data_IF_014991288263
#
_entry.id   IF_014991288263
#
_cell.length_a   1.000
_cell.length_b   1.000
_cell.length_c   1.000
_cell.angle_alpha   90.00
_cell.angle_beta   90.00
_cell.angle_gamma   90.00
#
_symmetry.space_group_name_H-M   'P 1'
#
loop_
_entity.id
_entity.type
_entity.pdbx_description
1 polymer ?
#
# COMPACT_ATOMS: atom_id res chain seq x y z
N UNK A 1 6.85 -10.68 16.08
CA UNK A 1 8.06 -10.12 15.76
C UNK A 1 8.85 -10.92 14.88
N UNK A 2 9.03 -10.52 13.60
CA UNK A 2 9.42 -11.17 12.35
C UNK A 2 10.71 -10.69 12.50
N UNK A 3 11.89 -11.95 11.58
CA UNK A 3 12.89 -11.20 11.47
C UNK A 3 13.31 -10.55 9.80
N UNK A 4 13.61 -9.58 9.85
CA UNK A 4 13.54 -8.65 8.48
C UNK A 4 14.67 -9.09 7.24
N UNK A 5 14.75 -9.07 6.20
CA UNK A 5 15.69 -9.82 5.18
C UNK A 5 16.60 -8.15 4.85
N UNK A 6 15.98 -7.35 5.10
CA UNK A 6 16.97 -5.99 5.04
C UNK A 6 17.44 -5.07 6.04
N UNK A 7 17.90 -4.37 6.19
CA UNK A 7 18.64 -3.84 7.34
C UNK A 7 17.67 -2.09 6.99
N UNK A 8 17.38 -1.54 8.17
CA UNK A 8 16.53 -0.78 8.72
C UNK A 8 17.07 0.45 9.69
N UNK A 9 16.96 1.68 9.86
CA UNK A 9 17.14 2.10 10.99
C UNK A 9 16.39 3.36 11.76
N UNK A 10 15.15 3.02 11.68
CA UNK A 10 13.98 4.04 12.01
C UNK A 10 13.94 3.08 13.36
N UNK A 11 13.50 3.73 14.83
CA UNK A 11 13.49 3.38 16.19
C UNK A 11 12.26 3.64 16.21
N UNK A 12 11.38 4.72 15.68
CA UNK A 12 10.35 5.31 15.77
C UNK A 12 9.69 5.38 14.44
N UNK A 13 7.82 5.12 14.34
CA UNK A 13 7.37 5.58 12.98
C UNK A 13 6.14 5.92 13.35
N UNK A 14 5.57 6.94 12.80
CA UNK A 14 4.12 7.46 12.97
C UNK A 14 3.54 6.99 11.94
N UNK A 15 2.79 5.39 11.48
CA UNK A 15 1.63 5.83 10.42
C UNK A 15 1.13 6.50 9.67
N UNK A 16 0.51 7.56 10.62
CA UNK A 16 -0.11 8.84 9.62
C UNK A 16 0.46 9.96 9.57
N UNK A 17 1.58 10.18 9.63
CA UNK A 17 2.65 10.87 8.70
C UNK A 17 3.17 9.99 7.86
N UNK A 18 3.44 8.17 7.92
CA UNK A 18 3.42 7.44 6.53
C UNK A 18 2.47 7.53 5.52
N UNK A 19 1.24 7.68 6.10
CA UNK A 19 -0.31 7.47 5.07
C UNK A 19 -0.41 8.97 4.38
N UNK A 20 -0.13 10.15 5.41
CA UNK A 20 -0.04 11.55 4.83
C UNK A 20 1.19 11.97 3.49
N UNK A 21 2.64 11.31 3.88
CA UNK A 21 3.43 11.18 2.94
C UNK A 21 2.56 10.42 1.77
N UNK A 22 2.33 9.26 2.01
CA UNK A 22 2.11 8.73 0.68
C UNK A 22 0.60 9.31 -0.13
N UNK A 23 0.08 9.99 0.02
CA UNK A 23 -0.96 10.88 -0.90
C UNK A 23 -0.25 12.04 -1.51
N UNK A 24 0.71 12.61 -0.60
CA UNK A 24 1.55 13.50 -0.90
C UNK A 24 2.67 13.17 -2.43
N UNK A 25 3.19 12.07 -2.30
CA UNK A 25 3.50 11.52 -3.25
C UNK A 25 2.72 11.06 -5.06
N UNK A 26 1.87 10.69 -4.33
CA UNK A 26 1.23 10.54 -5.76
C UNK A 26 0.50 11.63 -6.46
N UNK A 27 0.19 12.90 -5.49
CA UNK A 27 -0.47 13.93 -5.84
C UNK A 27 1.00 14.89 -6.31
N UNK A 28 1.95 14.27 -6.25
CA UNK A 28 3.49 14.75 -6.49
C UNK A 28 4.02 14.07 -8.01
N UNK A 29 3.31 13.38 -8.45
CA UNK A 29 3.64 12.52 -9.60
C UNK A 29 3.94 11.12 -9.51
N UNK A 30 3.75 10.41 -8.48
CA UNK A 30 4.01 8.79 -8.39
C UNK A 30 2.86 8.34 -8.51
N UNK A 31 2.95 7.41 -9.01
CA UNK A 31 1.63 6.21 -8.92
C UNK A 31 1.82 5.71 -7.62
N UNK A 32 0.71 5.11 -7.37
CA UNK A 32 0.04 4.78 -6.39
C UNK A 32 0.48 3.49 -5.92
N UNK A 33 1.58 2.63 -6.36
CA UNK A 33 2.29 1.43 -5.98
C UNK A 33 3.51 2.17 -5.53
N UNK A 34 4.27 3.04 -6.36
CA UNK A 34 5.54 3.50 -5.66
C UNK A 34 5.15 4.46 -5.06
N UNK A 35 4.27 5.38 -4.67
CA UNK A 35 4.15 5.85 -3.69
C UNK A 35 4.02 5.66 -2.22
N UNK A 36 3.51 4.35 -1.83
CA UNK A 36 3.26 3.40 -1.10
C UNK A 36 5.01 2.77 -1.02
N UNK A 37 5.85 2.65 -1.74
CA UNK A 37 7.14 2.00 -1.92
C UNK A 37 7.93 2.92 -1.24
N UNK A 38 7.88 4.26 -1.59
CA UNK A 38 8.50 5.32 -1.80
C UNK A 38 8.57 5.88 0.06
N UNK A 39 6.83 6.29 0.37
CA UNK A 39 6.90 6.61 1.55
C UNK A 39 7.33 5.37 2.70
N UNK A 40 6.92 4.30 2.79
CA UNK A 40 7.50 2.61 3.60
C UNK A 40 9.16 2.76 4.08
N UNK A 41 10.01 3.18 2.26
CA UNK A 41 10.86 2.82 2.34
C UNK A 41 11.73 4.21 3.20
N UNK A 42 11.46 5.51 3.00
CA UNK A 42 11.96 6.63 4.06
C UNK A 42 11.75 6.11 5.43
N UNK A 43 10.40 6.06 5.31
CA UNK A 43 9.60 5.95 6.74
C UNK A 43 10.79 5.27 7.30
N UNK A 44 10.73 3.76 7.25
CA UNK A 44 11.67 3.17 8.22
C UNK A 44 13.27 2.76 7.79
N UNK A 45 13.63 4.32 6.68
CA UNK A 45 14.93 3.99 6.97
C UNK A 45 15.90 2.94 5.79
N UNK A 46 14.94 2.19 5.21
CA UNK A 46 15.57 0.76 4.74
C UNK A 46 16.65 0.90 3.91
N UNK A 47 17.86 -0.03 3.91
CA UNK A 47 18.94 0.10 3.27
C UNK A 47 18.71 -0.64 2.23
N UNK A 48 17.71 -0.26 0.79
CA UNK A 48 17.63 -0.75 -0.21
C UNK A 48 17.79 0.33 -1.19
N UNK A 49 18.03 0.11 -2.15
CA UNK A 49 17.87 1.29 -3.42
C UNK A 49 16.86 1.46 -3.65
N UNK A 50 16.45 2.92 -4.44
CA UNK A 50 15.39 3.55 -5.09
C UNK A 50 14.87 2.55 -6.57
N UNK A 51 15.80 1.52 -6.67
CA UNK A 51 15.16 0.45 -8.05
C UNK A 51 14.11 -0.24 -7.17
N UNK A 52 13.90 -0.84 -5.91
CA UNK A 52 12.35 -1.21 -5.57
C UNK A 52 11.62 -0.61 -5.54
N UNK A 53 11.56 0.76 -5.94
CA UNK A 53 10.67 1.80 -5.59
C UNK A 53 10.03 1.69 -7.50
N UNK A 54 11.08 1.41 -8.03
CA UNK A 54 10.97 1.53 -9.61
C UNK A 54 10.47 0.28 -9.97
N UNK A 55 10.85 -1.24 -9.13
CA UNK A 55 10.36 -2.30 -9.45
C UNK A 55 8.75 -2.33 -9.28
N UNK A 56 8.46 -1.59 -8.66
CA UNK A 56 6.52 -1.45 -8.22
C UNK A 56 5.99 -0.73 -9.65
N UNK A 57 6.59 0.20 -10.11
CA UNK A 57 6.20 1.08 -11.59
C UNK A 57 5.43 0.23 -12.39
N UNK A 58 5.56 -1.21 -12.98
CA UNK A 58 4.66 -2.15 -13.57
C UNK A 58 2.95 -2.37 -12.97
N UNK A 59 3.35 -2.32 -12.00
CA UNK A 59 2.06 -2.12 -11.18
C UNK A 59 0.83 -0.85 -10.90
N UNK A 60 1.40 -0.14 -11.70
CA UNK A 60 0.98 1.25 -11.95
C UNK A 60 -0.59 0.80 -12.83
N UNK A 61 -1.71 2.23 -12.40
CA UNK A 61 -3.46 1.20 -13.02
C UNK A 61 -3.56 -0.09 -12.62
N UNK A 62 -3.63 -0.58 -11.64
CA UNK A 62 -3.26 -2.21 -11.33
C UNK A 62 -2.39 -3.43 -11.32
N UNK A 63 -2.05 -3.39 -12.54
CA UNK A 63 -1.05 -3.90 -13.48
C UNK A 63 -1.16 -3.81 -14.95
N UNK A 64 0.22 -2.87 -15.02
CA UNK A 64 -0.04 -1.91 -16.56
C UNK A 64 -1.20 -1.82 -17.13
N UNK A 65 -2.19 -0.82 -16.40
CA UNK A 65 -3.95 -0.42 -17.06
C UNK A 65 -4.43 -1.82 -17.42
N UNK A 66 -4.41 -3.08 -17.17
CA UNK A 66 -5.23 -4.68 -17.37
C UNK A 66 -6.59 -4.35 -16.12
N UNK A 67 -6.32 -3.51 -14.57
CA UNK A 67 -7.50 -3.16 -14.27
C UNK A 67 -7.51 -4.15 -13.28
N UNK A 68 -6.62 -5.05 -12.80
CA UNK A 68 -6.79 -6.07 -12.00
C UNK A 68 -6.42 -5.23 -10.43
N UNK A 69 -5.49 -6.29 -9.68
CA UNK A 69 -5.41 -5.38 -7.76
C UNK A 69 -4.88 -4.13 -7.99
N UNK A 70 -5.25 -3.58 -6.96
CA UNK A 70 -4.85 -1.80 -6.82
C UNK A 70 -3.74 -2.26 -6.77
N UNK A 71 -2.92 -0.62 -7.23
CA UNK A 71 -1.65 -0.85 -7.45
C UNK A 71 -1.04 -0.13 -5.49
N UNK A 72 -2.00 0.86 -4.78
CA UNK A 72 -1.69 0.86 -3.80
C UNK A 72 -1.42 -0.77 -2.75
N UNK A 73 -2.77 -1.45 -2.74
CA UNK A 73 -2.12 -2.30 -2.12
C UNK A 73 -1.04 -3.64 -2.60
N UNK A 74 -1.31 -3.44 -3.87
CA UNK A 74 -0.23 -4.31 -4.35
C UNK A 74 1.71 -3.48 -3.90
N UNK A 75 1.36 -2.42 -3.84
CA UNK A 75 2.74 -1.80 -3.14
C UNK A 75 2.97 -2.22 -1.71
N UNK A 76 1.75 -1.84 -1.38
CA UNK A 76 1.80 -2.45 0.17
C UNK A 76 2.25 -3.78 0.32
N UNK A 77 1.92 -4.65 -0.32
CA UNK A 77 2.21 -6.10 -0.30
C UNK A 77 3.63 -6.27 -0.70
N UNK A 78 4.05 -5.53 -1.63
CA UNK A 78 5.30 -5.64 -2.08
C UNK A 78 6.21 -5.28 -1.17
N UNK A 79 6.25 -3.71 -0.14
CA UNK A 79 6.78 -3.41 1.03
C UNK A 79 7.01 -4.13 2.19
N UNK A 80 5.98 -5.06 2.42
CA UNK A 80 5.91 -5.80 3.40
C UNK A 80 6.89 -7.21 2.83
N UNK A 81 7.09 -7.31 1.49
CA UNK A 81 7.76 -8.91 0.96
C UNK A 81 9.23 -8.27 1.37
N UNK A 82 9.48 -6.69 0.56
CA UNK A 82 10.73 -6.16 1.52
C UNK A 82 11.44 -6.35 2.85
N UNK A 83 10.51 -6.67 3.38
CA UNK A 83 11.17 -6.47 4.70
C UNK A 83 11.31 -8.36 5.13
N UNK A 84 10.08 -9.14 4.50
CA UNK A 84 9.74 -10.57 5.06
C UNK A 84 9.56 -11.36 4.27
N UNK A 85 9.56 -11.25 2.99
CA UNK A 85 10.36 -11.93 1.73
C UNK A 85 11.49 -12.95 2.62
N UNK A 86 11.74 -14.30 1.17
CA UNK A 86 12.56 -14.96 1.13
C UNK A 86 13.40 -15.08 -0.09
N UNK A 87 14.47 -15.71 0.42
CA UNK A 87 15.45 -15.37 -0.47
C UNK A 87 16.10 -17.29 -1.24
N UNK A 88 15.32 -17.56 -0.66
CA UNK A 88 16.08 -19.42 -0.47
C UNK A 88 14.75 -20.03 -1.53
N UNK A 89 14.87 -21.08 -2.27
CA UNK A 89 14.02 -21.70 -2.96
C UNK A 89 12.84 -22.68 -2.53
N UNK A 90 12.47 -22.65 -1.01
CA UNK A 90 12.52 -23.54 0.02
C UNK A 90 10.71 -24.36 0.25
N UNK A 91 10.41 -24.01 -1.53
CA UNK A 91 8.87 -24.38 -1.42
C UNK A 91 7.76 -23.62 -0.69
N UNK A 92 6.49 -24.28 -0.81
CA UNK A 92 5.34 -23.38 -0.23
C UNK A 92 5.03 -23.71 1.32
N UNK A 93 6.11 -24.25 1.74
CA UNK A 93 6.16 -25.01 3.00
C UNK A 93 6.92 -23.81 4.00
N UNK A 94 7.77 -22.94 3.55
CA UNK A 94 8.69 -22.13 4.27
C UNK A 94 8.12 -21.43 4.96
N UNK A 95 8.19 -21.12 6.30
CA UNK A 95 7.35 -20.64 7.06
C UNK A 95 7.51 -18.78 7.12
N UNK A 96 8.37 -18.40 6.73
CA UNK A 96 9.34 -16.91 6.18
C UNK A 96 7.41 -16.48 5.22
N UNK A 97 7.77 -17.11 3.86
CA UNK A 97 6.37 -16.96 3.23
C UNK A 97 5.44 -16.98 3.78
N UNK A 98 4.89 -18.10 4.67
CA UNK A 98 3.49 -18.00 5.20
C UNK A 98 2.99 -17.69 5.75
N UNK A 99 4.10 -16.93 6.83
CA UNK A 99 4.20 -15.45 7.60
C UNK A 99 3.86 -14.27 6.74
N UNK A 100 4.75 -14.10 5.68
CA UNK A 100 4.16 -12.80 4.91
C UNK A 100 2.94 -12.73 4.10
N UNK A 101 2.64 -14.37 3.54
CA UNK A 101 1.45 -14.65 3.16
C UNK A 101 -0.07 -14.42 3.57
N UNK A 102 0.41 -14.39 5.09
CA UNK A 102 -0.61 -14.24 6.47
C UNK A 102 -0.86 -12.46 6.40
N UNK A 103 0.35 -11.51 6.76
CA UNK A 103 0.01 -9.92 6.62
C UNK A 103 0.03 -9.67 5.12
N UNK A 104 0.13 -10.29 3.95
CA UNK A 104 -0.69 -9.78 3.14
C UNK A 104 -2.36 -10.04 2.68
N UNK A 105 -2.63 -10.53 3.62
CA UNK A 105 -3.76 -11.59 3.68
C UNK A 105 -4.79 -10.29 4.62
N UNK A 106 -3.93 -10.00 5.99
CA UNK A 106 -4.40 -8.70 6.95
C UNK A 106 -4.61 -7.23 5.94
N UNK A 107 -3.44 -7.06 5.45
CA UNK A 107 -3.56 -6.11 4.76
C UNK A 107 -4.74 -6.04 3.24
N UNK A 108 -4.96 -6.58 2.82
CA UNK A 108 -5.80 -7.30 1.69
C UNK A 108 -7.34 -7.05 2.61
N UNK A 109 -7.53 -8.19 3.80
CA UNK A 109 -8.55 -7.70 3.96
C UNK A 109 -9.26 -6.44 4.57
N UNK A 110 -8.14 -6.23 5.49
CA UNK A 110 -8.52 -4.42 6.25
C UNK A 110 -8.55 -3.36 4.97
N UNK A 111 -7.74 -3.60 3.91
CA UNK A 111 -7.95 -2.75 2.82
C UNK A 111 -9.17 -2.63 2.18
N UNK A 112 -9.75 -3.77 1.86
CA UNK A 112 -11.05 -4.04 1.34
C UNK A 112 -12.26 -3.59 2.10
N UNK A 113 -12.28 -3.52 3.65
CA UNK A 113 -13.29 -2.58 4.38
C UNK A 113 -12.94 -1.70 4.58
N UNK A 114 -11.80 -0.68 4.51
CA UNK A 114 -11.39 0.38 4.68
C UNK A 114 -11.95 1.38 3.31
N UNK A 115 -11.57 0.39 2.25
CA UNK A 115 -12.07 1.50 1.27
C UNK A 115 -13.66 1.71 1.14
N UNK A 116 -14.34 1.69 1.82
CA UNK A 116 -16.21 1.34 1.53
C UNK A 116 -16.09 0.98 0.74
N UNK A 117 -15.75 0.52 -0.60
CA UNK A 117 -16.08 -0.14 -1.50
C UNK A 117 -16.41 -1.91 -1.89
N UNK A 118 -15.01 -2.75 -0.58
CA UNK A 118 -15.15 -3.99 -0.41
C UNK A 118 -14.25 -4.72 -1.75
N UNK A 119 -14.05 -3.88 -2.38
CA UNK A 119 -12.95 -4.67 -3.26
C UNK A 119 -11.38 -4.20 -3.67
N UNK A 120 -10.46 -4.88 -4.15
CA UNK A 120 -9.30 -4.97 -4.12
C UNK A 120 -8.73 -4.84 -5.59
N UNK A 121 -9.48 -4.83 -6.44
CA UNK A 121 -9.40 -4.84 -8.10
C UNK A 121 -9.83 -3.14 -8.32
N UNK A 122 -8.60 -2.89 -9.14
CA UNK A 122 -8.60 -1.54 -9.71
C UNK A 122 -9.99 -1.50 -10.80
N UNK A 123 -10.37 -2.23 -11.33
CA UNK A 123 -11.65 -1.64 -12.45
C UNK A 123 -13.01 -2.07 -11.46
N UNK A 124 -12.89 -2.58 -10.30
CA UNK A 124 -13.90 -1.93 -9.66
C UNK A 124 -14.00 -1.06 -8.75
N UNK A 125 -12.88 -0.99 -8.36
CA UNK A 125 -12.41 0.49 -7.30
C UNK A 125 -12.95 1.69 -8.20
N UNK A 126 -12.88 1.53 -9.86
CA UNK A 126 -12.53 2.91 -10.67
C UNK A 126 -13.82 2.78 -11.91
N UNK A 127 -15.10 1.63 -11.28
CA UNK A 127 -16.06 1.45 -12.15
C UNK A 127 -17.09 3.17 -12.31
N UNK A 128 -17.37 3.61 -13.54
CA UNK A 128 -17.99 4.92 -13.91
C UNK A 128 -16.72 6.26 -13.59
N UNK A 129 -15.81 5.92 -13.26
CA UNK A 129 -15.10 7.22 -13.69
C UNK A 129 -14.02 7.16 -14.94
N UNK A 130 -14.02 8.36 -14.93
CA UNK A 130 -13.14 8.95 -16.67
C UNK A 130 -11.58 8.56 -15.95
N UNK A 131 -10.77 7.85 -16.15
CA UNK A 131 -9.57 7.47 -15.85
C UNK A 131 -8.18 8.93 -16.69
N UNK A 132 -8.71 9.81 -17.68
CA UNK A 132 -8.05 10.48 -18.45
C UNK A 132 -8.77 11.89 -17.45
N UNK A 133 -10.01 12.16 -16.94
CA UNK A 133 -10.60 13.47 -16.55
C UNK A 133 -9.81 13.56 -15.24
N UNK A 134 -9.33 12.60 -14.85
CA UNK A 134 -8.87 12.75 -13.40
C UNK A 134 -9.77 12.68 -12.04
N UNK A 135 -10.55 12.63 -12.05
CA UNK A 135 -12.15 12.60 -11.20
C UNK A 135 -11.30 11.85 -9.77
N UNK A 136 -10.96 10.44 -10.30
CA UNK A 136 -10.76 9.39 -10.02
C UNK A 136 -9.24 9.44 -8.87
N UNK A 137 -8.96 10.73 -9.22
CA UNK A 137 -7.27 10.78 -8.71
C UNK A 137 -7.58 11.00 -6.37
N UNK A 138 -9.10 11.84 -6.73
CA UNK A 138 -9.22 11.96 -4.88
C UNK A 138 -8.71 10.59 -4.25
N UNK A 139 -9.87 9.55 -4.88
CA UNK A 139 -9.95 8.17 -4.32
C UNK A 139 -8.50 7.59 -4.22
N UNK A 140 -7.81 7.59 -5.36
CA UNK A 140 -6.56 7.09 -5.37
C UNK A 140 -5.89 7.34 -4.39
N UNK A 141 -5.40 8.64 -3.99
CA UNK A 141 -5.04 9.47 -3.23
C UNK A 141 -5.09 8.86 -1.42
N UNK A 142 -6.25 9.17 -1.25
CA UNK A 142 -6.59 8.05 -0.23
C UNK A 142 -6.10 7.18 -0.04
N UNK A 143 -6.61 6.14 -1.03
CA UNK A 143 -6.55 4.55 -0.83
C UNK A 143 -4.54 4.46 -1.34
N UNK A 144 -4.01 5.23 -1.57
CA UNK A 144 -2.28 5.26 -1.30
C UNK A 144 -2.23 5.51 0.02
N UNK A 145 -2.82 6.48 0.24
CA UNK A 145 -2.75 7.10 2.37
C UNK A 145 -2.87 5.23 3.23
N UNK A 146 -4.05 5.29 2.90
CA UNK A 146 -4.59 4.36 3.83
C UNK A 146 -4.18 2.84 3.42
N UNK A 147 -3.08 2.78 2.27
CA UNK A 147 -2.44 1.27 2.37
C UNK A 147 -0.84 1.28 3.06
N UNK A 148 -0.35 2.82 2.99
CA UNK A 148 0.76 3.08 3.72
C UNK A 148 0.57 2.90 5.10
N UNK A 149 -0.11 3.68 5.52
CA UNK A 149 -0.01 3.84 6.94
C UNK A 149 -0.66 2.46 7.60
N UNK A 150 -1.48 1.74 6.95
CA UNK A 150 -1.64 0.30 7.67
C UNK A 150 -0.24 -0.73 7.51
N UNK A 151 0.59 -0.55 6.26
CA UNK A 151 1.68 -1.23 5.89
C UNK A 151 2.56 -0.69 7.25
N UNK A 152 2.66 0.63 7.54
CA UNK A 152 3.28 0.99 8.86
C UNK A 152 2.77 0.66 10.01
N UNK A 153 1.98 0.26 10.21
CA UNK A 153 1.04 -0.43 11.59
C UNK A 153 1.42 -1.96 11.49
N UNK A 154 1.47 -2.67 10.76
CA UNK A 154 2.44 -4.05 10.28
C UNK A 154 3.53 -3.43 10.37
N UNK A 155 4.37 -3.06 10.13
CA UNK A 155 5.98 -3.09 10.49
C UNK A 155 5.83 -2.56 11.41
N UNK A 156 5.45 -1.36 12.04
CA UNK A 156 5.74 -1.41 13.68
C UNK A 156 5.88 -2.53 14.34
N UNK A 157 4.43 -3.38 14.09
CA UNK A 157 4.34 -4.15 14.81
C UNK A 157 5.32 -5.67 15.01
N UNK A 158 5.35 -5.72 13.71
CA UNK A 158 6.42 -6.65 13.32
C UNK A 158 8.08 -7.06 13.31
N UNK A 159 8.30 -5.26 13.17
CA UNK A 159 9.55 -5.11 13.60
C UNK A 159 10.24 -4.74 14.90
N UNK A 160 8.91 -4.45 16.22
CA UNK A 160 9.50 -3.74 17.28
C UNK A 160 9.87 -2.38 16.91
N UNK A 161 9.59 -1.78 16.08
CA UNK A 161 9.54 -0.15 15.53
C UNK A 161 8.57 0.31 16.35
N UNK A 162 8.58 1.48 16.96
CA UNK A 162 7.83 1.98 18.22
C UNK A 162 6.60 3.11 17.05
N UNK A 163 5.32 2.63 16.94
CA UNK A 163 4.34 3.50 16.96
C UNK A 163 4.59 4.60 17.61
N UNK A 164 4.23 5.68 17.00
CA UNK A 164 4.19 7.20 18.02
C UNK A 164 2.87 7.83 17.91
N UNK A 165 2.12 6.92 17.38
CA UNK A 165 0.51 7.42 16.99
C UNK A 165 -0.42 7.14 17.90
N UNK A 166 -1.84 7.41 18.91
CA UNK A 166 -2.04 7.00 19.25
C UNK A 166 -3.50 6.10 19.14
N UNK A 167 -3.88 6.29 17.86
CA UNK A 167 -4.89 5.65 17.12
C UNK A 167 -4.61 5.14 15.82
N UNK A 168 -5.19 3.89 15.68
CA UNK A 168 -4.69 3.38 14.24
C UNK A 168 -5.30 3.76 12.91
N UNK A 169 -4.38 3.38 12.06
CA UNK A 169 -5.24 3.85 10.65
C UNK A 169 -6.89 3.54 10.47
N UNK A 170 -7.90 5.04 10.19
CA UNK A 170 -9.09 4.63 10.26
C UNK A 170 -9.23 4.06 8.60
N UNK A 171 -10.17 3.52 8.24
CA UNK A 171 -10.78 3.07 7.10
C UNK A 171 -12.12 4.43 6.53
N UNK A 172 -12.33 4.62 5.22
CA UNK A 172 -13.38 5.95 5.05
C UNK A 172 -14.79 5.50 5.55
N UNK A 173 -15.31 6.60 6.10
CA UNK A 173 -17.05 6.05 6.35
C UNK A 173 -17.57 6.10 4.85
N UNK A 174 -17.18 6.84 3.84
CA UNK A 174 -18.47 6.81 2.69
C UNK A 174 -17.18 6.22 1.44
N UNK A 175 -17.80 5.39 0.87
CA UNK A 175 -17.08 5.57 -0.87
C UNK A 175 -17.13 6.44 -1.96
N UNK A 176 -15.79 6.88 -2.14
CA UNK A 176 -15.97 7.94 -3.56
C UNK A 176 -16.49 7.55 -4.73
N UNK A 177 -17.84 8.21 -5.12
CA UNK A 177 -18.44 8.18 -6.50
C UNK A 177 -18.25 8.65 -7.62
N UNK A 178 -18.25 7.87 -8.26
CA UNK A 178 -18.12 8.70 -9.90
C UNK A 178 -19.14 9.72 -9.79
N UNK A 179 -18.50 10.66 -10.93
CA UNK A 179 -19.55 12.32 -10.89
C UNK A 179 -20.92 11.53 -11.61
N UNK A 180 -22.18 12.25 -11.29
CA UNK A 180 -23.25 12.10 -11.47
C UNK A 180 -23.08 12.58 -12.91
N UNK A 181 -23.44 11.67 -14.37
CA UNK A 181 -23.39 12.10 -15.53
C UNK A 181 -25.01 12.58 -15.23
N UNK A 182 -25.24 13.48 -15.82
CA UNK A 182 -26.55 14.51 -15.82
C UNK A 182 -27.21 13.64 -17.25
N UNK A 183 -28.24 12.84 -17.19
CA UNK A 183 -28.82 12.83 -18.23
C UNK A 183 -29.13 13.18 -19.77
N UNK A 184 -28.46 13.47 -21.04
CA UNK A 184 -28.94 14.22 -21.95
C UNK A 184 -29.61 13.73 -22.29
#
# INVERSE_FOLDING_TARGET
MLESIVTYHATEVSPHEVQKKAEELYAGGFFCCEAVMSSIRDAFQADVPESVIAMSSGMSIGAGRSGCMCGALNGGILALGMFFGRTTPDGPKDPKVNALMALSKELHDWFRDANAKHAACCRVLTRGFDMAGGEHKKQCIAFTGLCAGKVAEILCRELGVANTDAEPIEGLKEPYLPPVQEAV
#
